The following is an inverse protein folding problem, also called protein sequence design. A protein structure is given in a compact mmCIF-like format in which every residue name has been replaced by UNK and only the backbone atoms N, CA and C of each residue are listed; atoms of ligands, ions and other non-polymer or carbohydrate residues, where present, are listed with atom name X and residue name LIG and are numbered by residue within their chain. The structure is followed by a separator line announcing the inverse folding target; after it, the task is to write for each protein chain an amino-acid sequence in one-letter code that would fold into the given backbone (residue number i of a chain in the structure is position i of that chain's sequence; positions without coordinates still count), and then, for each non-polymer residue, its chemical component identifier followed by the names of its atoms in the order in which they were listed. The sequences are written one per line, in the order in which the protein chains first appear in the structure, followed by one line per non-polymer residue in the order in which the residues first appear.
data_IF_525391179631
#
_entry.id   IF_525391179631
#
_cell.length_a   1.000
_cell.length_b   1.000
_cell.length_c   1.000
_cell.angle_alpha   90.00
_cell.angle_beta   90.00
_cell.angle_gamma   90.00
#
_symmetry.space_group_name_H-M   'P 1'
#
loop_
_entity.id
_entity.type
_entity.pdbx_description
1 polymer ?
#
# COMPACT_ATOMS: atom_id res chain seq x y z
N UNK A 1 9.05 1.27 -21.90
CA UNK A 1 7.89 0.99 -21.12
C UNK A 1 6.75 1.43 -21.76
N UNK A 2 5.53 1.52 -22.23
CA UNK A 2 4.46 1.78 -23.15
C UNK A 2 3.94 2.93 -22.08
N UNK A 3 3.35 4.22 -22.61
CA UNK A 3 2.84 5.28 -21.67
C UNK A 3 1.45 4.28 -20.74
N UNK A 4 0.70 3.43 -21.47
CA UNK A 4 -0.34 2.77 -20.89
C UNK A 4 0.01 1.76 -19.92
N UNK A 5 0.95 1.28 -19.48
CA UNK A 5 1.69 0.68 -18.52
C UNK A 5 1.62 1.46 -17.49
N UNK A 6 2.17 2.52 -17.73
CA UNK A 6 1.97 3.43 -16.44
C UNK A 6 1.04 4.00 -15.88
N UNK A 7 -0.62 4.55 -16.95
CA UNK A 7 -1.42 5.23 -16.69
C UNK A 7 -2.60 4.11 -16.01
N UNK A 8 -2.48 2.67 -15.95
CA UNK A 8 -3.21 2.04 -15.66
C UNK A 8 -4.26 1.83 -16.84
N UNK A 9 -5.38 0.98 -17.19
CA UNK A 9 -6.53 0.64 -18.14
C UNK A 9 -7.61 1.10 -16.58
N UNK A 10 -8.12 2.56 -17.19
CA UNK A 10 -8.91 2.75 -16.47
C UNK A 10 -10.04 2.56 -17.13
N UNK A 11 -10.69 1.70 -16.47
CA UNK A 11 -12.55 1.44 -16.81
C UNK A 11 -13.58 2.21 -16.28
N UNK A 12 -13.70 3.45 -17.36
CA UNK A 12 -14.26 4.40 -16.79
C UNK A 12 -16.10 3.88 -16.42
N UNK A 13 -16.35 4.03 -15.54
CA UNK A 13 -18.34 3.58 -15.51
C UNK A 13 -19.18 4.42 -15.30
N UNK A 14 -20.01 4.72 -16.42
CA UNK A 14 -20.77 5.90 -16.17
C UNK A 14 -21.36 5.67 -14.76
N UNK A 15 -22.06 6.56 -13.88
CA UNK A 15 -22.21 6.60 -12.38
C UNK A 15 -23.94 7.12 -13.22
N UNK A 16 -24.42 8.28 -13.75
CA UNK A 16 -25.45 8.96 -14.01
C UNK A 16 -25.18 9.40 -15.66
N UNK A 17 -26.42 9.31 -16.30
CA UNK A 17 -26.69 10.12 -17.64
C UNK A 17 -27.86 10.91 -17.10
N UNK A 18 -27.24 12.62 -17.18
CA UNK A 18 -28.76 13.72 -17.34
C UNK A 18 -28.79 14.12 -18.41
N UNK A 19 -29.99 14.02 -18.96
CA UNK A 19 -30.52 14.49 -20.19
C UNK A 19 -31.10 15.72 -19.88
N UNK A 20 -30.83 16.52 -20.61
CA UNK A 20 -31.51 18.02 -20.80
C UNK A 20 -32.03 18.37 -21.98
N UNK A 21 -33.15 18.19 -22.35
CA UNK A 21 -34.41 18.97 -23.37
C UNK A 21 -34.91 20.12 -23.00
N UNK A 22 -34.22 21.01 -24.08
CA UNK A 22 -34.89 22.47 -24.33
C UNK A 22 -36.51 22.55 -25.02
N UNK A 23 -37.26 22.38 -24.82
CA UNK A 23 -38.55 22.45 -25.85
C UNK A 23 -39.53 23.81 -26.12
N UNK A 24 -39.59 24.02 -27.16
CA UNK A 24 -40.53 25.07 -27.15
C UNK A 24 -41.61 24.83 -27.08
N UNK A 25 -42.22 25.78 -26.03
CA UNK A 25 -43.58 25.47 -25.29
C UNK A 25 -44.49 25.90 -26.24
N UNK A 26 -44.44 26.87 -27.22
CA UNK A 26 -45.65 27.24 -27.92
C UNK A 26 -46.06 25.81 -29.25
N UNK A 27 -44.72 25.12 -29.61
CA UNK A 27 -44.77 24.33 -31.02
C UNK A 27 -44.81 23.20 -30.36
N UNK A 28 -44.43 22.61 -29.06
CA UNK A 28 -43.73 21.46 -28.76
C UNK A 28 -42.11 20.99 -29.25
N UNK A 29 -42.05 22.20 -30.03
CA UNK A 29 -40.56 21.41 -30.79
C UNK A 29 -38.94 21.38 -29.92
N UNK A 30 -38.38 20.18 -29.91
CA UNK A 30 -37.31 20.18 -29.22
C UNK A 30 -36.34 21.22 -29.47
N UNK A 31 -35.71 22.60 -28.73
CA UNK A 31 -35.06 22.81 -29.60
C UNK A 31 -33.30 22.79 -29.50
N UNK A 32 -32.88 22.23 -28.32
CA UNK A 32 -31.95 21.35 -28.05
C UNK A 32 -32.30 20.29 -27.00
N UNK A 33 -31.07 19.38 -26.74
CA UNK A 33 -31.23 18.08 -26.02
C UNK A 33 -29.59 18.22 -26.06
N UNK A 34 -29.37 17.96 -24.80
CA UNK A 34 -27.17 18.06 -24.41
C UNK A 34 -27.65 16.71 -23.47
N UNK A 35 -27.11 15.84 -24.00
CA UNK A 35 -26.50 14.21 -22.74
C UNK A 35 -25.28 14.64 -22.38
N UNK A 36 -25.81 15.09 -20.76
CA UNK A 36 -24.34 14.87 -20.14
C UNK A 36 -23.74 13.72 -19.11
N UNK A 37 -22.90 12.81 -19.64
CA UNK A 37 -22.61 11.38 -18.94
C UNK A 37 -21.43 12.08 -17.85
N UNK A 38 -22.12 12.06 -16.31
CA UNK A 38 -20.51 11.97 -15.63
C UNK A 38 -20.20 10.06 -15.66
N UNK A 39 -19.05 10.00 -15.64
CA UNK A 39 -17.94 8.79 -15.59
C UNK A 39 -16.87 8.81 -14.30
N UNK A 40 -17.03 7.99 -13.18
CA UNK A 40 -16.32 7.96 -12.62
C UNK A 40 -15.66 7.06 -12.91
N UNK A 41 -14.19 7.15 -12.74
CA UNK A 41 -13.07 6.12 -12.52
C UNK A 41 -13.49 5.08 -11.51
N UNK A 42 -12.98 3.32 -12.31
CA UNK A 42 -13.77 2.73 -11.68
C UNK A 42 -12.94 2.07 -10.22
N UNK A 43 -11.66 2.61 -10.38
CA UNK A 43 -10.43 2.18 -9.35
C UNK A 43 -9.36 3.14 -9.54
N UNK A 44 -9.58 3.80 -7.90
CA UNK A 44 -8.37 4.43 -7.83
C UNK A 44 -6.98 3.99 -8.06
N UNK A 45 -5.86 3.90 -8.87
CA UNK A 45 -4.45 3.37 -8.60
C UNK A 45 -4.48 2.71 -7.62
N UNK A 46 -3.72 1.31 -7.72
CA UNK A 46 -3.25 0.86 -6.40
C UNK A 46 -2.04 2.15 -5.86
N UNK A 47 -1.94 2.06 -4.65
CA UNK A 47 -1.54 2.82 -4.01
C UNK A 47 -0.80 2.78 -3.25
N UNK A 48 0.85 3.17 -2.39
CA UNK A 48 1.12 2.45 -1.00
C UNK A 48 1.69 3.72 -0.29
N UNK A 49 1.01 4.36 0.91
CA UNK A 49 1.48 5.19 1.96
C UNK A 49 2.86 4.71 2.71
N UNK A 50 3.11 6.10 2.37
CA UNK A 50 4.87 5.95 2.60
C UNK A 50 4.70 6.97 3.59
N UNK A 51 5.05 6.74 4.90
CA UNK A 51 5.37 7.85 5.89
C UNK A 51 6.51 8.28 5.84
N UNK A 52 7.09 9.73 5.24
CA UNK A 52 8.46 9.77 4.90
C UNK A 52 9.19 9.86 6.20
N UNK A 53 8.52 10.68 7.12
CA UNK A 53 9.75 11.32 8.43
C UNK A 53 9.93 10.06 8.99
N UNK A 54 9.18 8.88 9.08
CA UNK A 54 9.54 7.74 9.62
C UNK A 54 10.35 6.81 8.80
N UNK A 55 10.15 7.20 7.34
CA UNK A 55 11.24 5.86 6.50
C UNK A 55 12.27 7.00 6.46
N UNK A 56 12.59 8.26 6.42
CA UNK A 56 14.11 8.84 6.57
C UNK A 56 14.76 8.74 7.83
N UNK A 57 14.42 8.77 8.76
CA UNK A 57 14.84 8.85 10.34
C UNK A 57 15.38 7.11 10.01
N UNK A 58 14.71 6.17 9.75
CA UNK A 58 15.39 4.91 9.51
C UNK A 58 15.99 4.69 8.73
N UNK A 59 16.24 5.28 7.76
CA UNK A 59 17.35 5.16 7.25
C UNK A 59 18.63 5.58 7.28
N UNK A 60 18.41 6.86 7.88
CA UNK A 60 19.58 7.44 8.77
C UNK A 60 20.07 7.01 9.76
N UNK A 61 19.24 5.90 10.58
CA UNK A 61 19.91 5.52 12.07
C UNK A 61 20.34 4.02 11.65
N UNK A 62 19.53 3.05 10.60
CA UNK A 62 19.39 1.96 10.76
C UNK A 62 20.80 1.68 9.24
N UNK A 63 21.39 2.35 8.34
CA UNK A 63 21.33 2.26 6.97
C UNK A 63 20.91 1.06 6.03
N UNK A 64 19.19 1.58 6.37
CA UNK A 64 18.33 1.06 4.93
C UNK A 64 17.87 1.43 3.96
N UNK A 65 18.68 1.49 2.58
CA UNK A 65 17.98 2.42 1.84
C UNK A 65 16.88 2.61 1.60
N UNK A 66 16.03 3.80 1.07
CA UNK A 66 14.75 3.76 0.87
C UNK A 66 14.67 3.16 -0.05
N UNK A 67 15.31 3.30 -1.42
CA UNK A 67 14.76 1.99 -2.59
C UNK A 67 14.48 0.80 -2.35
N UNK A 68 14.93 -0.27 -1.33
CA UNK A 68 14.61 -1.17 -0.66
C UNK A 68 13.67 -1.20 0.08
N UNK A 69 12.71 -0.52 0.56
CA UNK A 69 11.92 -0.47 1.28
C UNK A 69 10.12 0.04 0.13
N UNK A 70 10.90 1.02 -0.71
CA UNK A 70 9.89 0.86 -1.63
C UNK A 70 9.96 -0.19 -2.61
N UNK A 71 11.31 -1.21 -2.97
CA UNK A 71 11.11 -2.12 -3.69
C UNK A 71 10.05 -3.08 -2.78
N UNK A 72 10.62 -3.51 -1.59
CA UNK A 72 9.85 -3.59 -0.70
C UNK A 72 8.15 -4.08 -0.90
N UNK A 73 7.71 -2.68 -1.08
CA UNK A 73 5.89 -2.13 -0.87
C UNK A 73 5.57 -2.67 -2.40
N UNK A 74 6.42 -3.26 -3.55
CA UNK A 74 5.76 -3.39 -4.38
C UNK A 74 5.17 -5.29 -4.22
N UNK A 75 5.76 -6.11 -3.31
CA UNK A 75 5.26 -7.54 -3.05
C UNK A 75 4.43 -7.57 -1.74
N UNK A 76 4.05 -6.04 -1.18
CA UNK A 76 3.00 -6.01 0.04
C UNK A 76 1.58 -6.30 -0.11
N UNK A 77 0.97 -7.16 0.69
CA UNK A 77 -0.31 -7.24 0.63
C UNK A 77 -0.94 -6.85 0.60
N UNK A 78 -2.03 -6.32 0.64
CA UNK A 78 -3.31 -5.73 1.34
C UNK A 78 -3.97 -5.73 2.15
N UNK A 79 -3.76 -5.22 3.28
CA UNK A 79 -4.67 -4.86 4.52
C UNK A 79 -6.32 -4.84 4.61
N UNK A 80 -6.52 -5.32 5.09
CA UNK A 80 -8.23 -5.60 5.53
C UNK A 80 -8.65 -5.66 6.92
N UNK A 81 -9.48 -5.23 7.54
CA UNK A 81 -9.78 -5.08 8.76
C UNK A 81 -8.85 -5.31 9.99
N UNK A 82 -7.91 -4.42 9.96
CA UNK A 82 -7.01 -4.69 10.41
C UNK A 82 -5.90 -5.90 10.71
N UNK A 83 -5.98 -6.63 9.83
CA UNK A 83 -5.11 -7.90 9.60
C UNK A 83 -3.85 -7.35 9.62
N UNK A 84 -2.96 -7.89 9.81
CA UNK A 84 -1.28 -8.08 9.60
C UNK A 84 -1.02 -8.11 8.20
N UNK A 85 -0.38 -6.76 8.07
CA UNK A 85 -0.05 -6.81 6.62
C UNK A 85 1.40 -7.37 6.21
N UNK A 86 1.44 -8.59 5.35
CA UNK A 86 2.45 -9.16 5.29
C UNK A 86 3.34 -9.29 3.98
N UNK A 87 4.09 -9.59 3.91
CA UNK A 87 5.10 -9.75 2.35
C UNK A 87 5.64 -11.03 2.49
N UNK A 88 5.79 -11.68 1.38
CA UNK A 88 7.00 -12.88 1.35
C UNK A 88 7.83 -13.03 0.36
N UNK A 89 9.17 -13.10 1.43
CA UNK A 89 10.59 -12.89 0.65
C UNK A 89 10.82 -14.34 0.43
N UNK A 90 10.94 -14.79 -1.00
CA UNK A 90 11.27 -15.96 -0.92
C UNK A 90 12.89 -15.60 -1.92
N UNK A 91 13.38 -16.46 -2.93
CA UNK A 91 14.83 -16.34 -3.71
C UNK A 91 13.97 -15.72 -4.49
N UNK A 92 12.93 -15.50 -5.53
CA UNK A 92 12.77 -14.71 -6.86
C UNK A 92 12.30 -13.09 -6.27
N UNK A 93 11.65 -13.18 -5.08
CA UNK A 93 11.30 -11.98 -4.71
C UNK A 93 12.87 -11.20 -4.46
N UNK A 94 13.47 -11.67 -4.12
CA UNK A 94 15.25 -11.15 -3.57
C UNK A 94 15.60 -10.72 -4.60
N UNK A 95 15.51 -11.59 -6.01
CA UNK A 95 16.25 -11.37 -6.94
C UNK A 95 15.78 -10.35 -8.11
N UNK A 96 14.45 -9.86 -7.80
CA UNK A 96 13.59 -8.39 -7.93
C UNK A 96 14.26 -7.53 -7.13
N UNK A 97 14.40 -7.38 -6.16
CA UNK A 97 14.81 -6.36 -5.36
C UNK A 97 16.04 -5.89 -5.70
N UNK A 98 16.84 -7.08 -5.74
CA UNK A 98 18.48 -7.10 -6.40
C UNK A 98 18.68 -5.70 -7.66
N UNK A 99 17.51 -6.05 -8.34
CA UNK A 99 17.74 -5.37 -9.78
C UNK A 99 16.72 -3.70 -9.22
N UNK A 100 16.08 -4.01 -8.45
CA UNK A 100 15.33 -2.50 -8.46
C UNK A 100 16.45 -2.10 -7.23
N UNK A 101 17.49 -2.48 -6.55
CA UNK A 101 18.13 -1.73 -5.71
C UNK A 101 19.33 -1.53 -6.30
N UNK A 102 19.84 -2.15 -7.49
CA UNK A 102 20.91 -2.21 -8.00
C UNK A 102 22.21 -2.74 -7.02
N UNK A 103 21.92 -3.40 -6.04
CA UNK A 103 23.03 -4.09 -5.24
C UNK A 103 22.55 -5.48 -5.26
N UNK A 104 23.81 -6.22 -4.83
CA UNK A 104 24.14 -7.74 -4.43
C UNK A 104 22.77 -8.63 -3.84
N UNK A 105 22.62 -9.90 -3.70
CA UNK A 105 22.18 -10.79 -3.00
C UNK A 105 22.48 -10.52 -1.35
N UNK A 106 23.56 -10.74 -1.89
CA UNK A 106 24.47 -10.36 -0.07
C UNK A 106 23.96 -9.41 0.79
N UNK A 107 24.11 -8.62 0.34
CA UNK A 107 23.74 -6.85 0.20
C UNK A 107 21.96 -6.95 1.35
N UNK A 108 21.05 -7.35 -0.22
CA UNK A 108 19.49 -8.06 0.00
C UNK A 108 19.30 -8.63 1.52
N UNK A 109 20.33 -9.64 1.42
CA UNK A 109 19.94 -10.56 3.10
C UNK A 109 20.48 -9.73 4.07
N UNK A 110 21.01 -8.69 4.02
CA UNK A 110 21.87 -8.10 5.06
C UNK A 110 20.96 -6.69 5.56
N UNK A 111 20.09 -6.00 4.59
CA UNK A 111 18.95 -5.22 4.34
C UNK A 111 17.89 -6.13 5.00
N UNK A 112 17.49 -7.08 4.92
CA UNK A 112 16.20 -7.72 5.46
C UNK A 112 16.74 -8.06 6.83
N UNK A 113 17.88 -8.74 7.24
CA UNK A 113 18.18 -8.45 8.31
C UNK A 113 17.99 -7.91 9.33
N UNK A 114 18.61 -6.50 9.30
CA UNK A 114 18.74 -4.85 9.86
C UNK A 114 17.30 -4.34 10.06
N UNK A 115 16.50 -5.02 8.97
CA UNK A 115 15.01 -4.30 8.90
C UNK A 115 14.10 -5.72 10.18
N UNK A 116 14.71 -7.10 10.29
CA UNK A 116 13.84 -7.69 11.16
C UNK A 116 14.65 -7.07 12.41
N UNK A 117 15.40 -6.11 12.82
CA UNK A 117 16.22 -6.44 14.11
C UNK A 117 15.74 -4.53 14.77
N UNK A 118 15.04 -4.14 13.46
CA UNK A 118 14.76 -2.42 13.89
C UNK A 118 13.79 -2.05 13.46
N UNK A 119 12.87 -3.32 13.60
CA UNK A 119 11.12 -3.21 13.69
C UNK A 119 10.61 -2.83 12.45
N UNK A 120 11.03 -2.74 11.59
CA UNK A 120 10.41 -3.05 9.69
C UNK A 120 9.98 -4.25 9.62
N UNK A 121 10.47 -4.98 9.78
CA UNK A 121 10.02 -6.22 9.07
C UNK A 121 9.55 -7.19 10.71
N UNK A 122 8.94 -7.91 10.91
CA UNK A 122 8.55 -8.65 11.68
C UNK A 122 8.58 -10.48 11.13
N UNK A 123 9.36 -11.48 11.97
CA UNK A 123 9.10 -12.67 11.73
C UNK A 123 7.34 -13.03 11.81
N UNK A 124 6.78 -13.93 10.79
CA UNK A 124 5.86 -14.59 11.16
C UNK A 124 6.05 -16.46 11.58
N UNK A 125 5.11 -17.48 11.70
CA UNK A 125 5.53 -18.42 12.10
C UNK A 125 5.51 -19.55 10.50
N UNK A 126 5.02 -18.60 8.96
CA UNK A 126 5.85 -19.04 8.25
C UNK A 126 7.36 -18.61 7.77
N UNK A 127 7.77 -19.52 7.11
CA UNK A 127 9.01 -18.95 7.03
C UNK A 127 9.50 -18.25 5.58
N UNK A 128 9.76 -17.03 5.57
CA UNK A 128 10.08 -16.74 4.59
C UNK A 128 8.91 -15.04 4.37
N UNK A 129 7.61 -15.31 4.93
CA UNK A 129 6.59 -14.21 5.88
C UNK A 129 7.23 -13.88 6.77
N UNK A 130 6.98 -12.18 6.39
CA UNK A 130 7.14 -10.80 7.04
C UNK A 130 5.82 -10.00 7.35
N UNK A 131 5.28 -9.93 8.81
CA UNK A 131 4.89 -8.51 8.70
C UNK A 131 5.48 -7.50 8.44
N UNK A 132 4.91 -6.09 7.86
CA UNK A 132 5.77 -5.06 8.03
C UNK A 132 4.77 -4.34 8.73
N UNK A 133 5.95 -3.11 9.19
CA UNK A 133 5.22 -2.37 10.29
C UNK A 133 4.39 -1.00 9.55
N UNK A 134 3.28 -1.03 9.79
CA UNK A 134 2.14 -0.03 9.30
C UNK A 134 2.55 1.18 9.36
N UNK A 135 3.97 1.80 10.26
CA UNK A 135 4.19 3.15 10.73
C UNK A 135 5.29 4.14 9.47
N UNK A 136 5.74 2.72 8.65
CA UNK A 136 6.78 3.19 7.61
C UNK A 136 6.30 2.74 6.28
N UNK A 137 5.62 1.72 5.77
CA UNK A 137 4.90 1.85 4.48
C UNK A 137 3.54 1.27 5.16
N UNK A 138 2.55 1.45 4.51
CA UNK A 138 1.18 0.57 4.51
C UNK A 138 0.21 0.80 3.17
N UNK A 139 -0.46 -0.59 2.67
CA UNK A 139 -1.35 -0.69 1.82
C UNK A 139 -2.82 -1.21 2.03
N UNK A 140 -3.45 -0.45 1.85
CA UNK A 140 -5.02 -0.53 2.48
C UNK A 140 -5.78 1.16 2.33
N UNK A 141 -7.30 0.53 2.92
CA UNK A 141 -7.41 1.88 3.31
C UNK A 141 -7.35 1.96 4.67
N UNK A 142 -7.28 3.90 5.03
CA UNK A 142 -7.02 4.00 6.50
C UNK A 142 -7.90 3.67 7.54
N UNK A 143 -8.90 3.58 7.52
CA UNK A 143 -9.57 2.14 8.96
C UNK A 143 -8.95 1.37 8.91
N UNK A 144 -8.50 0.31 7.92
CA UNK A 144 -7.87 -0.78 8.34
C UNK A 144 -6.28 -0.36 9.03
N UNK A 145 -5.87 0.48 7.90
CA UNK A 145 -4.32 1.24 8.71
C UNK A 145 -4.43 1.26 10.15
N UNK A 146 -5.43 1.99 10.62
CA UNK A 146 -5.24 2.41 12.00
C UNK A 146 -5.65 1.32 13.17
N UNK A 147 -6.09 0.56 12.35
CA UNK A 147 -6.76 -0.99 13.19
C UNK A 147 -5.63 -1.73 13.36
N UNK A 148 -4.55 -1.96 12.42
CA UNK A 148 -3.57 -2.47 12.13
C UNK A 148 -2.24 -1.50 12.73
N UNK A 149 -2.28 -0.22 12.60
CA UNK A 149 -1.14 0.22 14.15
C UNK A 149 -1.47 0.37 15.08
N UNK A 150 -2.44 -0.09 15.60
CA UNK A 150 -3.19 -0.22 17.43
C UNK A 150 -1.99 -1.75 18.09
N UNK A 151 -1.74 -2.37 16.99
CA UNK A 151 -1.23 -3.48 17.48
C UNK A 151 0.49 -3.27 17.63
N UNK A 152 1.08 -2.27 17.51
CA UNK A 152 2.41 -1.56 17.12
C UNK A 152 2.84 -0.27 18.59
N UNK A 153 3.92 -1.09 19.05
CA UNK A 153 4.06 0.05 19.95
C UNK A 153 5.82 0.22 19.77
N UNK A 154 6.06 1.58 19.97
CA UNK A 154 7.40 2.16 20.20
C UNK A 154 7.71 2.64 21.29
N UNK A 155 9.04 1.28 21.91
CA UNK A 155 9.68 1.51 23.16
C UNK A 155 11.10 1.72 23.06
N UNK A 156 11.59 2.16 23.72
CA UNK A 156 13.39 2.19 23.70
C UNK A 156 13.89 2.20 22.14
N UNK A 157 13.45 3.25 21.52
CA UNK A 157 14.22 3.53 20.15
C UNK A 157 13.48 2.60 19.06
N UNK A 158 13.13 1.29 19.59
CA UNK A 158 12.22 0.62 18.73
C UNK A 158 10.86 0.15 18.58
N UNK A 159 10.36 -0.06 17.23
CA UNK A 159 9.37 -0.82 17.18
C UNK A 159 8.83 -2.34 17.28
N UNK A 160 7.48 -2.32 18.42
CA UNK A 160 7.57 -3.79 19.21
C UNK A 160 6.09 -3.85 18.37
N UNK A 161 5.73 -5.42 18.02
CA UNK A 161 4.52 -5.77 18.17
C UNK A 161 3.50 -5.71 19.71
N UNK A 162 2.52 -4.52 20.25
CA UNK A 162 1.91 -4.78 20.92
C UNK A 162 1.65 -6.32 21.22
N UNK A 163 2.08 -7.23 22.15
CA UNK A 163 1.36 -8.56 23.07
C UNK A 163 0.25 -8.36 23.40
N UNK A 164 -1.09 -9.11 22.27
CA UNK A 164 -2.28 -9.58 22.89
C UNK A 164 -2.04 -10.47 24.09
N UNK A 165 -2.19 -10.00 25.52
CA UNK A 165 -2.67 -10.86 26.72
C UNK A 165 -3.83 -11.59 26.26
N UNK A 166 -3.74 -12.37 25.84
CA UNK A 166 -5.16 -13.57 26.08
C UNK A 166 -5.21 -13.65 27.51
N UNK A 167 -5.58 -12.93 28.08
CA UNK A 167 -6.55 -13.57 29.51
C UNK A 167 -7.30 -14.90 29.39
N UNK A 168 -6.07 -15.80 29.80
CA UNK A 168 -6.49 -17.45 30.22
C UNK A 168 -7.51 -17.29 31.11
N UNK A 169 -8.94 -16.88 31.07
CA UNK A 169 -9.90 -17.07 31.57
C UNK A 169 -10.12 -18.71 31.88
N UNK A 170 -9.52 -18.45 33.27
CA UNK A 170 -9.36 -20.45 34.04
C UNK A 170 -11.06 -20.39 34.75
#
# INVERSE_FOLDING_TARGET
MNKEQILGREKNKAIYQQEEIVTDIATGEIISSTVRTVTKSSSEPEYIKVYYETMMAFNQIHDVPVSFVLSLSKFLEWTNDGKPQCTTINKRVKEMMCEDCNVSLPQINRYIKKSVENGLLFRTAYRGVYEVNPFMIAKGKWDSIKKLRANFDFIDGKWTRAVEYSEEIN
#
